data_IF_979625104693
#
_entry.id   IF_979625104693
#
_cell.length_a   1.000
_cell.length_b   1.000
_cell.length_c   1.000
_cell.angle_alpha   90.00
_cell.angle_beta   90.00
_cell.angle_gamma   90.00
#
_symmetry.space_group_name_H-M   'P 1'
#
loop_
_entity.id
_entity.type
_entity.pdbx_description
1 polymer ?
#
# COMPACT_ATOMS: atom_id res chain seq x y z
N UNK A 1 -7.40 -71.57 33.72
CA UNK A 1 -7.22 -72.52 32.27
C UNK A 1 -7.08 -71.44 31.56
N UNK A 2 -5.97 -71.32 31.23
CA UNK A 2 -5.64 -70.40 29.37
C UNK A 2 -5.48 -68.84 30.33
N UNK A 3 -3.78 -69.40 29.93
CA UNK A 3 -2.59 -68.38 30.33
C UNK A 3 -2.11 -67.80 29.19
N UNK A 4 -2.71 -66.26 28.80
CA UNK A 4 -2.23 -65.84 27.56
C UNK A 4 -1.67 -64.17 28.15
N UNK A 5 -0.21 -64.29 28.17
CA UNK A 5 0.95 -62.77 28.26
C UNK A 5 1.46 -62.88 26.96
N UNK A 6 1.01 -61.29 26.34
CA UNK A 6 1.91 -61.22 25.01
C UNK A 6 3.37 -60.19 25.53
N UNK A 7 4.27 -61.59 25.22
CA UNK A 7 5.41 -61.30 25.46
C UNK A 7 5.98 -59.97 24.33
N UNK A 8 6.26 -58.75 25.03
CA UNK A 8 6.91 -57.63 24.35
C UNK A 8 8.22 -57.72 24.13
N UNK A 9 8.79 -58.01 22.83
CA UNK A 9 10.21 -58.59 22.53
C UNK A 9 10.55 -57.43 22.12
N UNK A 10 11.94 -57.01 22.73
CA UNK A 10 12.87 -55.89 22.88
C UNK A 10 13.16 -56.47 21.81
N UNK A 11 13.38 -54.99 20.63
CA UNK A 11 14.59 -54.96 19.15
C UNK A 11 14.99 -53.77 19.42
N UNK A 12 16.38 -53.95 20.19
CA UNK A 12 17.74 -53.10 19.89
C UNK A 12 18.36 -52.92 18.64
N UNK A 13 18.43 -52.10 17.86
CA UNK A 13 19.27 -52.07 16.55
C UNK A 13 19.50 -50.91 16.29
N UNK A 14 20.76 -50.32 16.58
CA UNK A 14 21.78 -49.93 15.79
C UNK A 14 21.94 -48.76 14.84
N UNK A 15 22.35 -48.16 15.21
CA UNK A 15 23.27 -47.35 14.35
C UNK A 15 22.83 -46.19 13.62
N UNK A 16 22.43 -44.76 13.41
CA UNK A 16 22.67 -44.27 12.41
C UNK A 16 23.67 -43.07 12.90
N UNK A 17 24.71 -42.51 12.16
CA UNK A 17 25.84 -41.87 11.99
C UNK A 17 25.77 -40.71 12.54
N UNK A 18 26.73 -40.17 12.97
CA UNK A 18 27.21 -38.80 13.21
C UNK A 18 27.84 -37.89 12.26
N UNK A 19 26.93 -37.96 11.04
CA UNK A 19 27.50 -37.06 9.61
C UNK A 19 27.87 -35.54 10.31
N UNK A 20 28.95 -35.08 11.14
CA UNK A 20 29.49 -34.25 10.92
C UNK A 20 29.42 -33.89 9.29
N UNK A 21 28.70 -32.66 9.10
CA UNK A 21 28.75 -31.79 8.22
C UNK A 21 29.92 -30.14 8.73
N UNK A 22 31.21 -30.16 8.38
CA UNK A 22 32.30 -29.66 8.82
C UNK A 22 32.06 -28.41 7.16
N UNK A 23 31.12 -28.01 7.06
CA UNK A 23 31.44 -26.83 6.65
C UNK A 23 32.57 -25.83 6.73
N UNK A 24 33.67 -26.25 6.50
CA UNK A 24 34.65 -25.05 6.22
C UNK A 24 34.78 -24.36 4.82
N UNK A 25 34.24 -23.28 5.43
CA UNK A 25 34.09 -22.13 3.68
C UNK A 25 35.42 -22.06 3.23
N UNK A 26 36.15 -22.08 2.40
CA UNK A 26 37.85 -21.43 1.97
C UNK A 26 37.63 -20.36 1.52
N UNK A 27 38.25 -19.34 2.57
CA UNK A 27 37.91 -17.93 2.42
C UNK A 27 38.70 -16.65 1.85
N UNK A 28 39.56 -18.26 0.60
CA UNK A 28 40.65 -17.66 -0.43
C UNK A 28 40.27 -18.39 -1.91
N UNK A 29 38.78 -19.05 -2.39
CA UNK A 29 38.35 -18.79 -3.64
C UNK A 29 37.98 -17.56 -4.03
N UNK A 30 38.58 -17.25 -4.94
CA UNK A 30 38.76 -16.28 -6.18
C UNK A 30 37.49 -16.44 -6.67
N UNK A 31 36.52 -15.45 -6.50
CA UNK A 31 35.24 -15.10 -7.04
C UNK A 31 34.93 -15.87 -8.88
N UNK A 32 34.24 -15.81 -9.30
CA UNK A 32 34.21 -15.89 -10.49
C UNK A 32 34.29 -14.96 -11.15
N UNK A 33 34.94 -14.53 -12.33
CA UNK A 33 34.66 -13.14 -13.32
C UNK A 33 32.84 -12.94 -13.47
N UNK A 34 32.78 -11.60 -13.39
CA UNK A 34 31.09 -11.19 -13.95
C UNK A 34 30.89 -11.94 -15.46
N UNK A 35 29.85 -12.20 -15.86
CA UNK A 35 29.20 -12.83 -16.59
C UNK A 35 29.27 -11.46 -18.59
N UNK A 36 29.20 -11.70 -19.25
CA UNK A 36 29.65 -10.44 -20.10
C UNK A 36 28.01 -10.12 -19.99
N UNK A 37 28.72 -8.29 -20.23
CA UNK A 37 27.47 -7.71 -20.19
C UNK A 37 26.31 -7.78 -21.57
N UNK A 38 25.01 -7.77 -21.24
CA UNK A 38 24.08 -7.64 -23.10
C UNK A 38 24.42 -6.71 -23.74
N UNK A 39 24.46 -7.31 -24.63
CA UNK A 39 24.35 -6.34 -25.96
C UNK A 39 23.36 -5.11 -26.02
N UNK A 40 23.81 -3.91 -25.74
CA UNK A 40 22.55 -3.09 -25.30
C UNK A 40 22.05 -2.76 -26.86
N UNK A 41 20.57 -3.24 -27.00
CA UNK A 41 19.98 -3.30 -28.04
C UNK A 41 19.37 -2.04 -28.46
N UNK A 42 19.22 -1.35 -29.51
CA UNK A 42 19.35 -0.05 -29.72
C UNK A 42 17.78 0.67 -29.29
N UNK A 43 18.05 1.68 -28.64
CA UNK A 43 16.74 2.80 -28.03
C UNK A 43 16.36 3.75 -29.53
N UNK A 44 16.11 3.68 -30.70
CA UNK A 44 16.24 3.93 -31.80
C UNK A 44 14.52 3.70 -32.16
N UNK A 45 13.66 3.17 -32.03
CA UNK A 45 12.19 3.05 -31.61
C UNK A 45 11.45 3.35 -31.18
N UNK A 46 11.86 3.48 -30.24
CA UNK A 46 10.53 4.13 -28.95
C UNK A 46 10.66 5.27 -28.71
N UNK A 47 11.53 5.92 -29.32
CA UNK A 47 11.06 7.76 -29.45
C UNK A 47 9.94 7.97 -30.80
N UNK A 48 9.85 7.38 -31.91
CA UNK A 48 8.85 7.44 -32.75
C UNK A 48 7.65 7.42 -32.69
N UNK A 49 7.41 6.33 -31.51
CA UNK A 49 5.99 6.04 -31.25
C UNK A 49 5.78 6.68 -30.14
N UNK A 50 6.22 7.29 -29.28
CA UNK A 50 5.90 8.49 -28.18
C UNK A 50 5.25 9.84 -29.13
N UNK A 51 6.30 9.75 -29.86
CA UNK A 51 6.04 11.43 -30.68
C UNK A 51 4.10 11.18 -31.31
N UNK A 52 4.15 10.17 -32.10
CA UNK A 52 3.45 10.53 -32.98
C UNK A 52 1.55 10.44 -31.77
N UNK A 53 1.84 9.45 -30.50
CA UNK A 53 0.72 9.37 -28.91
C UNK A 53 0.36 10.51 -29.44
N UNK A 54 1.99 11.59 -28.47
CA UNK A 54 1.20 12.49 -28.26
C UNK A 54 0.74 13.52 -29.07
N UNK A 55 1.11 13.67 -30.62
CA UNK A 55 0.54 14.72 -31.32
C UNK A 55 -1.10 13.88 -31.76
N UNK A 56 -1.48 12.56 -31.72
CA UNK A 56 -2.22 12.26 -31.28
C UNK A 56 -3.82 12.65 -30.23
N UNK A 57 -3.10 13.06 -29.32
CA UNK A 57 -3.95 13.44 -27.90
C UNK A 57 -4.08 14.92 -27.95
N UNK A 58 -3.12 15.53 -28.72
CA UNK A 58 -3.08 17.04 -28.89
C UNK A 58 -4.50 17.45 -29.28
N UNK A 59 -4.52 16.54 -30.87
CA UNK A 59 -5.54 16.66 -32.14
C UNK A 59 -6.81 16.65 -30.87
N UNK A 60 -7.38 15.27 -29.90
CA UNK A 60 -8.65 15.20 -29.05
C UNK A 60 -8.83 16.62 -28.34
N UNK A 61 -8.41 16.92 -27.71
CA UNK A 61 -8.48 18.11 -26.78
C UNK A 61 -9.67 19.48 -27.26
N UNK A 62 -9.38 19.62 -28.47
CA UNK A 62 -10.16 20.94 -29.04
C UNK A 62 -11.33 20.63 -29.59
N UNK A 63 -11.84 19.18 -29.39
CA UNK A 63 -13.21 18.52 -30.26
C UNK A 63 -14.71 18.67 -28.87
N UNK A 64 -14.49 18.90 -27.80
CA UNK A 64 -16.19 19.15 -27.56
C UNK A 64 -16.46 20.97 -26.34
N UNK A 65 -16.67 21.28 -27.10
CA UNK A 65 -17.68 22.43 -26.36
C UNK A 65 -19.54 22.18 -26.43
N UNK A 66 -20.22 21.52 -26.35
CA UNK A 66 -21.33 21.87 -26.71
C UNK A 66 -22.46 21.69 -25.25
N UNK A 67 -22.99 23.00 -25.26
CA UNK A 67 -24.28 24.11 -25.16
C UNK A 67 -24.92 23.26 -23.59
N UNK A 68 -24.63 24.07 -22.45
CA UNK A 68 -25.58 23.88 -21.44
C UNK A 68 -27.56 24.36 -22.02
N UNK A 69 -28.33 23.76 -21.66
CA UNK A 69 -29.47 24.03 -21.10
C UNK A 69 -29.99 24.87 -19.66
N UNK A 70 -30.42 26.21 -19.66
CA UNK A 70 -30.92 27.17 -19.00
C UNK A 70 -32.12 26.35 -19.03
N UNK A 71 -32.51 25.63 -17.46
CA UNK A 71 -33.49 25.30 -16.72
C UNK A 71 -34.58 26.33 -16.51
N UNK A 72 -35.19 27.57 -17.44
CA UNK A 72 -36.41 28.07 -16.84
C UNK A 72 -37.43 27.03 -16.11
N UNK A 73 -36.97 27.21 -14.65
CA UNK A 73 -38.78 26.57 -13.95
C UNK A 73 -39.38 27.67 -13.65
N UNK A 74 -40.42 27.65 -14.66
CA UNK A 74 -41.95 28.75 -13.98
C UNK A 74 -42.31 28.19 -12.40
N UNK A 75 -42.50 28.94 -11.93
CA UNK A 75 -43.27 28.83 -10.58
C UNK A 75 -44.88 29.02 -11.66
N UNK A 76 -45.90 28.08 -10.62
CA UNK A 76 -46.90 27.53 -10.98
C UNK A 76 -47.28 27.48 -9.31
N UNK A 77 -48.14 28.56 -8.67
CA UNK A 77 -48.31 28.24 -7.40
C UNK A 77 -49.99 27.40 -7.07
N UNK A 78 -49.88 25.96 -6.40
CA UNK A 78 -51.54 25.38 -6.71
C UNK A 78 -51.69 25.60 -5.11
N UNK A 79 -53.36 26.15 -4.99
CA UNK A 79 -54.06 26.52 -3.95
C UNK A 79 -54.11 25.30 -2.86
N UNK A 80 -53.74 26.08 -1.54
CA UNK A 80 -54.36 25.15 -0.46
C UNK A 80 -55.48 24.34 -0.10
N UNK A 81 -54.92 22.91 0.18
CA UNK A 81 -56.39 21.90 0.19
C UNK A 81 -55.92 21.54 1.74
N UNK A 82 -56.39 21.68 2.14
CA UNK A 82 -56.58 21.36 3.53
C UNK A 82 -56.74 20.05 4.06
N UNK A 83 -55.73 19.38 3.66
CA UNK A 83 -55.56 17.67 4.25
C UNK A 83 -55.22 16.91 5.84
N UNK A 84 -56.24 16.29 6.51
CA UNK A 84 -56.58 16.06 8.16
C UNK A 84 -55.04 15.52 8.27
N UNK A 85 -54.29 16.45 9.79
CA UNK A 85 -52.95 15.37 10.07
C UNK A 85 -52.96 14.37 9.89
N UNK A 86 -51.74 13.61 9.70
CA UNK A 86 -51.36 12.79 10.28
C UNK A 86 -50.67 12.63 11.51
N UNK A 87 -50.41 11.98 12.91
CA UNK A 87 -49.91 11.97 13.80
C UNK A 87 -48.43 11.96 13.43
N UNK A 88 -47.50 12.93 14.19
CA UNK A 88 -45.95 12.75 13.81
C UNK A 88 -45.19 11.05 14.20
N UNK A 89 -45.15 10.72 13.01
CA UNK A 89 -43.90 9.57 13.41
C UNK A 89 -42.29 10.06 13.83
N UNK A 90 -41.78 9.31 14.86
CA UNK A 90 -40.90 10.12 15.63
C UNK A 90 -40.03 10.22 14.41
N UNK A 91 -39.56 11.56 14.72
CA UNK A 91 -38.13 12.32 13.98
C UNK A 91 -36.83 11.26 14.22
N UNK A 92 -36.48 11.19 12.86
CA UNK A 92 -35.10 9.87 13.23
C UNK A 92 -34.33 11.03 13.98
N UNK A 93 -33.73 10.79 14.82
CA UNK A 93 -32.38 11.69 15.61
C UNK A 93 -31.34 11.96 14.42
N UNK A 94 -30.78 12.96 14.00
CA UNK A 94 -29.84 13.51 12.97
C UNK A 94 -28.53 12.66 13.20
N UNK A 95 -28.32 11.55 12.62
CA UNK A 95 -27.09 10.82 12.67
C UNK A 95 -26.11 12.01 12.12
N UNK A 96 -24.99 11.97 13.22
CA UNK A 96 -23.91 13.20 12.91
C UNK A 96 -23.35 13.04 11.66
N UNK A 97 -23.25 14.05 10.86
CA UNK A 97 -22.28 14.21 9.68
C UNK A 97 -21.22 13.83 10.20
N UNK A 98 -20.14 12.44 10.33
CA UNK A 98 -18.79 12.57 10.51
C UNK A 98 -18.25 13.16 9.41
N UNK A 99 -17.49 14.17 9.92
CA UNK A 99 -16.52 14.77 8.63
C UNK A 99 -15.66 13.99 7.79
N UNK A 100 -15.39 14.58 6.99
CA UNK A 100 -14.18 13.83 5.99
C UNK A 100 -13.25 13.21 6.80
N UNK A 101 -12.56 12.12 6.30
CA UNK A 101 -11.69 11.26 7.12
C UNK A 101 -10.01 12.72 7.12
N UNK A 102 -9.61 12.55 8.07
CA UNK A 102 -7.88 13.26 8.12
C UNK A 102 -7.01 12.78 8.72
N UNK A 103 -5.56 12.23 8.14
CA UNK A 103 -4.31 11.73 8.71
C UNK A 103 -3.01 12.70 8.25
N UNK A 104 -2.81 13.08 9.80
CA UNK A 104 -1.18 13.63 9.85
C UNK A 104 -0.30 13.25 9.64
N UNK A 105 0.77 13.37 9.52
CA UNK A 105 2.32 12.89 9.79
C UNK A 105 3.07 13.77 10.80
N UNK A 106 3.22 13.42 11.95
CA UNK A 106 4.27 14.49 13.22
C UNK A 106 5.49 14.55 13.09
N UNK A 107 6.01 13.18 13.18
CA UNK A 107 7.37 12.26 12.59
C UNK A 107 7.39 11.31 11.87
N UNK A 108 8.46 11.36 10.96
CA UNK A 108 9.85 12.46 10.81
C UNK A 108 9.11 14.08 10.20
N UNK A 109 9.83 14.14 10.13
CA UNK A 109 9.65 16.40 9.51
C UNK A 109 10.05 16.25 8.00
N UNK A 110 9.49 16.93 7.70
CA UNK A 110 9.94 17.02 5.94
C UNK A 110 11.37 17.59 5.96
N UNK A 111 12.01 16.61 5.21
CA UNK A 111 13.58 16.96 4.47
C UNK A 111 13.97 16.27 5.43
N UNK A 112 14.47 15.63 6.55
CA UNK A 112 14.96 14.87 7.99
C UNK A 112 15.82 13.83 7.05
N UNK A 113 16.67 13.32 7.28
CA UNK A 113 17.31 12.59 7.32
C UNK A 113 17.41 11.57 8.43
N UNK A 114 17.10 10.29 7.71
CA UNK A 114 15.92 9.05 8.81
C UNK A 114 17.42 7.21 8.70
N UNK A 115 17.35 7.40 9.20
CA UNK A 115 17.91 5.69 9.94
C UNK A 115 16.79 4.71 8.81
N UNK A 116 17.58 3.28 8.52
CA UNK A 116 16.69 2.14 7.82
C UNK A 116 15.73 2.07 8.43
N UNK A 117 15.21 2.44 9.55
CA UNK A 117 14.22 1.99 10.68
C UNK A 117 13.71 3.47 11.04
N UNK A 118 12.33 3.65 10.80
CA UNK A 118 12.18 5.42 10.90
C UNK A 118 10.68 4.50 11.85
N UNK A 119 10.59 5.28 13.19
CA UNK A 119 9.54 5.13 14.02
C UNK A 119 8.62 6.93 12.88
N UNK A 120 7.75 6.39 12.81
CA UNK A 120 6.19 7.37 12.06
C UNK A 120 5.56 7.57 13.47
N UNK A 121 5.22 8.91 13.41
CA UNK A 121 4.23 9.40 14.26
C UNK A 121 3.20 10.12 13.67
N UNK A 122 2.12 9.98 13.84
CA UNK A 122 0.85 11.19 13.62
C UNK A 122 -0.50 11.04 14.27
N UNK A 123 -1.31 11.57 13.62
CA UNK A 123 -2.84 11.76 14.22
C UNK A 123 -3.60 11.24 13.09
N UNK A 124 -4.93 11.22 13.28
CA UNK A 124 -6.30 10.43 12.72
C UNK A 124 -7.27 10.99 12.88
N UNK A 125 -8.04 11.96 12.05
CA UNK A 125 -9.85 11.96 12.56
C UNK A 125 -11.03 11.30 11.55
N UNK A 126 -12.15 10.86 11.71
CA UNK A 126 -12.94 10.54 11.45
C UNK A 126 -12.85 8.92 10.26
N UNK A 127 -11.53 8.82 10.67
CA UNK A 127 -11.38 6.87 9.99
C UNK A 127 -12.82 6.47 10.19
N UNK A 128 -13.50 6.19 9.46
CA UNK A 128 -14.71 5.56 9.08
C UNK A 128 -14.54 3.79 9.94
N UNK A 129 -15.30 3.17 10.14
CA UNK A 129 -15.33 1.49 10.15
C UNK A 129 -15.15 1.12 9.04
N UNK A 130 -14.25 -0.18 8.61
CA UNK A 130 -13.88 -0.32 7.68
C UNK A 130 -13.01 0.22 6.73
N UNK A 131 -12.64 1.17 7.12
CA UNK A 131 -11.13 1.84 6.53
C UNK A 131 -9.84 1.24 7.25
N UNK A 132 -8.77 1.57 6.44
CA UNK A 132 -7.55 1.01 7.15
C UNK A 132 -6.66 2.00 6.54
N UNK A 133 -6.04 2.35 7.84
CA UNK A 133 -4.30 3.28 7.89
C UNK A 133 -3.74 2.42 7.61
N UNK A 134 -2.57 3.07 6.17
CA UNK A 134 -1.44 1.59 5.91
C UNK A 134 -0.73 2.87 5.41
N UNK A 135 0.67 2.31 5.56
CA UNK A 135 1.83 3.37 5.13
C UNK A 135 2.39 3.08 3.50
N UNK A 136 2.49 3.69 2.61
CA UNK A 136 3.55 3.60 1.70
C UNK A 136 4.14 4.38 1.21
N UNK A 137 5.40 3.75 1.05
CA UNK A 137 6.86 4.34 1.19
C UNK A 137 7.04 4.07 -1.03
N UNK A 138 7.67 5.19 -1.52
CA UNK A 138 7.89 5.28 -2.55
C UNK A 138 9.62 6.14 -3.01
N UNK A 139 10.54 5.07 -3.03
CA UNK A 139 11.67 5.70 -3.66
C UNK A 139 11.66 6.58 -4.83
N UNK A 140 12.66 7.53 -4.87
CA UNK A 140 12.77 8.85 -5.58
C UNK A 140 13.07 8.13 -6.96
N UNK A 141 12.33 8.42 -7.88
CA UNK A 141 12.78 7.65 -9.38
C UNK A 141 11.83 6.48 -9.55
N UNK A 142 11.49 5.89 -9.07
CA UNK A 142 10.78 4.38 -8.80
C UNK A 142 9.26 5.06 -8.48
N UNK A 143 8.73 3.84 -9.86
CA UNK A 143 7.23 3.72 -10.06
C UNK A 143 6.82 2.32 -9.61
N UNK A 144 5.98 2.68 -8.15
CA UNK A 144 5.32 1.86 -7.17
C UNK A 144 5.30 2.23 -5.91
N UNK A 145 4.23 2.25 -5.16
CA UNK A 145 3.23 2.39 -3.79
C UNK A 145 4.48 1.18 -3.23
N UNK A 146 5.06 1.09 -2.15
CA UNK A 146 5.54 0.13 -1.08
C UNK A 146 4.41 -0.16 0.30
N UNK A 147 3.63 -0.43 0.15
CA UNK A 147 3.23 -0.94 1.36
C UNK A 147 4.33 -1.87 2.60
N UNK A 148 3.93 -0.84 3.67
CA UNK A 148 4.85 -1.48 4.77
C UNK A 148 4.58 -3.10 5.20
N UNK A 149 5.71 -3.45 5.43
CA UNK A 149 5.08 -4.69 6.32
C UNK A 149 5.20 -4.69 7.76
N UNK A 150 4.05 -5.46 8.54
CA UNK A 150 3.04 -5.43 10.09
C UNK A 150 1.56 -4.74 9.86
N UNK A 151 1.24 -4.45 8.61
CA UNK A 151 -0.16 -4.51 8.29
C UNK A 151 -0.88 -2.85 8.30
N UNK A 152 -2.12 -2.77 8.95
CA UNK A 152 -2.47 -1.33 8.84
C UNK A 152 -1.87 -0.67 10.27
N UNK A 153 -2.15 -0.17 10.44
CA UNK A 153 -1.95 1.37 11.37
C UNK A 153 -3.24 1.07 12.23
N UNK A 154 -2.86 0.64 13.69
CA UNK A 154 -3.90 1.20 14.63
C UNK A 154 -3.52 2.10 15.10
N UNK A 155 -4.55 2.84 14.89
CA UNK A 155 -5.25 4.31 15.37
C UNK A 155 -5.77 4.04 17.45
N UNK A 156 -4.42 5.17 17.50
CA UNK A 156 -5.35 4.98 19.45
C UNK A 156 -6.45 5.94 19.67
N UNK A 157 -7.09 5.67 21.53
CA UNK A 157 -8.15 6.03 21.48
C UNK A 157 -8.13 7.63 21.43
N UNK A 158 -7.16 8.32 21.43
CA UNK A 158 -6.63 9.79 21.29
C UNK A 158 -7.31 10.15 19.72
N UNK A 159 -6.42 9.44 19.19
CA UNK A 159 -6.45 9.35 17.76
C UNK A 159 -4.93 9.79 16.87
N UNK A 160 -4.23 9.51 18.00
CA UNK A 160 -2.77 9.36 17.54
C UNK A 160 -2.50 8.09 17.16
N UNK A 161 -1.32 8.01 16.60
CA UNK A 161 -1.13 6.78 15.80
C UNK A 161 0.92 6.46 15.37
N UNK A 162 1.22 5.15 15.77
CA UNK A 162 2.86 5.08 15.76
C UNK A 162 3.04 3.75 15.07
N UNK A 163 4.04 3.89 14.49
CA UNK A 163 4.38 2.43 13.32
C UNK A 163 5.94 3.10 13.27
N UNK A 164 6.22 1.22 12.46
CA UNK A 164 7.75 1.30 12.07
C UNK A 164 7.79 1.38 10.84
N UNK A 165 8.63 1.87 10.17
CA UNK A 165 8.60 1.50 8.69
C UNK A 165 10.36 1.59 8.14
N UNK A 166 10.48 0.86 6.76
CA UNK A 166 11.84 0.82 6.73
C UNK A 166 11.51 1.49 5.19
N UNK A 167 12.68 2.01 5.61
CA UNK A 167 13.18 3.52 4.08
C UNK A 167 14.21 2.76 3.26
N UNK A 168 13.70 2.16 2.18
CA UNK A 168 14.72 1.82 1.23
C UNK A 168 15.60 0.39 2.17
N UNK A 169 16.58 0.49 1.30
CA UNK A 169 17.91 -0.61 1.83
C UNK A 169 19.23 0.18 2.14
N UNK A 170 20.27 -0.52 2.37
CA UNK A 170 21.31 0.10 2.92
C UNK A 170 22.08 1.07 1.83
N UNK A 171 21.87 0.47 0.79
CA UNK A 171 22.64 1.30 -0.42
C UNK A 171 22.23 2.51 -0.94
N UNK A 172 20.62 3.05 -0.63
CA UNK A 172 20.01 3.61 -0.55
C UNK A 172 20.41 5.01 0.22
N UNK A 173 21.55 5.36 0.82
CA UNK A 173 21.90 6.37 1.75
C UNK A 173 22.26 7.92 0.76
N UNK A 174 21.52 8.81 0.96
CA UNK A 174 21.39 10.08 0.69
C UNK A 174 20.30 10.00 -0.32
N UNK A 175 19.18 9.24 -0.83
CA UNK A 175 18.30 8.89 -1.71
C UNK A 175 17.23 9.48 -0.74
N UNK A 176 16.19 10.32 -1.87
CA UNK A 176 14.98 11.13 -1.40
C UNK A 176 13.86 9.64 -1.32
N UNK A 177 12.95 9.98 -0.72
CA UNK A 177 12.07 8.94 -0.29
C UNK A 177 10.50 9.52 -0.23
N UNK A 178 9.66 9.61 -0.70
CA UNK A 178 8.39 9.96 -0.26
C UNK A 178 7.56 8.93 0.69
N UNK A 179 6.98 8.96 2.23
CA UNK A 179 6.26 8.38 2.54
C UNK A 179 4.84 9.40 2.79
N UNK A 180 3.67 8.34 2.26
CA UNK A 180 2.08 8.22 2.54
C UNK A 180 1.60 7.34 3.31
N UNK A 181 0.79 8.56 4.01
CA UNK A 181 -0.43 7.51 4.93
C UNK A 181 -1.42 7.53 3.83
N UNK A 182 -2.27 5.99 3.81
CA UNK A 182 -3.53 5.94 3.03
C UNK A 182 -4.19 5.31 3.80
N UNK A 183 -5.86 5.56 3.11
CA UNK A 183 -6.29 4.61 3.51
C UNK A 183 -7.31 3.79 3.19
N UNK A 184 -7.63 2.77 2.80
CA UNK A 184 -7.27 1.85 2.10
C UNK A 184 -9.34 1.25 2.51
N UNK A 185 -9.95 0.32 1.75
CA UNK A 185 -11.44 -0.05 2.24
C UNK A 185 -10.85 -1.53 1.57
N UNK A 186 -11.87 -2.22 2.00
CA UNK A 186 -11.61 -4.03 1.41
C UNK A 186 -10.86 -4.05 0.02
N UNK A 187 -11.44 -3.76 -1.19
CA UNK A 187 -10.68 -3.41 -2.79
C UNK A 187 -9.62 -2.92 -1.75
N UNK A 188 -8.76 -1.95 -1.22
CA UNK A 188 -7.38 -1.08 -1.44
C UNK A 188 -6.61 -2.14 -0.16
N UNK A 189 -7.19 -3.30 0.20
CA UNK A 189 -6.91 -4.02 1.52
C UNK A 189 -6.42 -5.37 0.24
N UNK A 190 -7.20 -6.06 -0.18
CA UNK A 190 -6.45 -7.08 -1.76
C UNK A 190 -5.49 -6.82 -1.87
N UNK A 191 -5.22 -5.43 -2.99
CA UNK A 191 -4.57 -4.99 -3.89
C UNK A 191 -3.46 -5.12 -3.01
N UNK A 192 -3.38 -4.91 -1.42
CA UNK A 192 -1.84 -4.84 -0.65
C UNK A 192 -1.78 -5.73 -0.12
N UNK A 193 -2.46 -7.04 0.21
CA UNK A 193 -2.65 -8.62 0.42
C UNK A 193 -1.85 -9.29 -0.75
N UNK A 194 -2.86 -8.73 -2.07
CA UNK A 194 -1.29 -9.56 -3.58
C UNK A 194 -0.53 -9.03 -3.27
N UNK A 195 -0.15 -7.47 -3.17
CA UNK A 195 1.66 -7.26 -3.38
C UNK A 195 2.17 -8.07 -2.10
N UNK A 196 1.95 -8.48 -1.00
CA UNK A 196 2.64 -8.87 -0.13
C UNK A 196 2.66 -9.96 -0.50
N UNK A 197 1.65 -10.97 -0.95
CA UNK A 197 1.76 -12.34 -1.70
C UNK A 197 2.62 -12.50 -2.49
N UNK A 198 2.98 -11.39 -3.03
CA UNK A 198 3.99 -11.49 -4.50
C UNK A 198 5.70 -11.47 -3.40
N UNK A 199 5.75 -11.33 -2.61
CA UNK A 199 7.31 -11.67 -1.81
C UNK A 199 7.81 -13.22 -0.99
N UNK A 200 8.85 -13.37 -1.24
CA UNK A 200 9.75 -12.66 -1.99
C UNK A 200 9.97 -12.77 -2.56
N UNK A 201 9.62 -11.98 -4.18
CA UNK A 201 10.30 -11.41 -5.79
C UNK A 201 11.76 -10.73 -5.38
N UNK A 202 13.01 -11.09 -6.10
CA UNK A 202 13.87 -10.31 -6.34
C UNK A 202 13.23 -8.79 -7.00
N UNK A 203 12.67 -9.11 -8.35
CA UNK A 203 11.81 -7.84 -8.24
C UNK A 203 10.75 -6.93 -7.68
N UNK A 204 10.57 -7.42 -6.03
CA UNK A 204 10.12 -6.77 -5.45
C UNK A 204 9.26 -5.37 -5.75
N UNK A 205 8.09 -5.38 -6.45
CA UNK A 205 7.29 -4.38 -7.70
C UNK A 205 6.20 -3.81 -6.42
N UNK A 206 6.68 -2.43 -6.39
CA UNK A 206 5.24 -1.65 -5.74
C UNK A 206 4.28 -1.75 -6.73
N UNK A 207 2.69 -1.60 -5.44
CA UNK A 207 1.67 -1.34 -6.37
C UNK A 207 1.70 0.08 -7.42
N UNK A 208 1.19 -0.33 -8.51
CA UNK A 208 1.25 0.75 -9.71
C UNK A 208 0.62 0.16 -11.13
N UNK A 209 -0.74 0.67 -11.22
CA UNK A 209 -0.83 1.95 -10.73
C UNK A 209 -1.61 1.85 -9.31
N UNK A 210 -1.71 3.12 -8.46
CA UNK A 210 -2.83 2.68 -6.86
C UNK A 210 -4.16 2.13 -7.59
N UNK A 211 -4.57 0.98 -6.11
CA UNK A 211 -5.58 0.37 -6.54
C UNK A 211 -6.74 1.63 -6.38
N UNK A 212 -7.70 1.51 -6.84
CA UNK A 212 -8.91 2.63 -6.68
C UNK A 212 -9.67 2.46 -4.84
N UNK A 213 -9.14 1.35 -4.39
CA UNK A 213 -9.84 1.09 -3.31
C UNK A 213 -8.41 1.89 -1.85
N UNK A 214 -7.31 2.42 -2.79
CA UNK A 214 -6.28 3.13 -1.53
C UNK A 214 -6.80 4.41 -1.90
N UNK A 215 -6.72 5.69 -1.34
CA UNK A 215 -6.67 6.80 -0.99
C UNK A 215 -5.87 7.54 -0.35
N UNK A 216 -4.93 8.25 -0.81
CA UNK A 216 -3.21 8.83 -0.32
C UNK A 216 -3.86 10.06 0.18
N UNK A 217 -3.64 10.32 2.08
CA UNK A 217 -4.09 11.27 2.89
C UNK A 217 -2.57 12.01 3.29
N UNK A 218 -1.92 11.81 3.70
CA UNK A 218 -0.81 12.88 4.01
C UNK A 218 0.62 12.60 2.85
N UNK A 219 1.53 13.17 3.21
CA UNK A 219 3.03 12.94 2.28
C UNK A 219 4.20 13.64 3.63
N UNK A 220 4.81 13.44 3.45
CA UNK A 220 6.54 13.55 4.03
C UNK A 220 7.28 13.03 2.75
N UNK A 221 8.24 14.27 2.79
CA UNK A 221 9.38 13.44 2.12
C UNK A 221 10.59 13.37 2.88
N UNK A 222 11.03 12.51 3.26
CA UNK A 222 12.65 12.48 3.80
C UNK A 222 13.55 11.93 3.05
N UNK A 223 14.76 12.42 3.66
CA UNK A 223 16.44 11.54 2.99
C UNK A 223 16.69 10.47 3.71
N UNK A 224 17.39 9.31 3.35
CA UNK A 224 18.04 8.02 3.58
C UNK A 224 19.37 8.59 4.12
N UNK A 225 19.39 8.79 5.61
CA UNK A 225 20.90 8.79 6.27
C UNK A 225 21.96 7.94 6.03
#
# INVERSE_FOLDING_TARGET
MGSDIPDYHRGNDHTTQQSQYSFYSNPYEPLPPPPPRPPQQGKSTVVAIVLLVIVLLIVSVVGLFVAMPTLTRLEQAPKPTVVPTPTPSPTPSPTPILGAPSVFITSPIEGSKVPLTVTMQGSAFNVAKGRELWILVVANGVKGYFPQQGGPITIENDGTWISQVTIGVDKDTGRKFEIYTALADQSGRDAIDKNFSQTPSPDYVGIYPLAPGITLMSKVDVIRG
#
